data_IF_732862323864
#
_entry.id   IF_732862323864
#
_cell.length_a   1.000
_cell.length_b   1.000
_cell.length_c   1.000
_cell.angle_alpha   90.00
_cell.angle_beta   90.00
_cell.angle_gamma   90.00
#
_symmetry.space_group_name_H-M   'P 1'
#
loop_
_entity.id
_entity.type
_entity.pdbx_description
1 polymer ?
#
# COMPACT_ATOMS: atom_id res chain seq x y z
N UNK A 1 36.87 -26.51 32.99
CA UNK A 1 36.39 -25.51 32.72
C UNK A 1 36.27 -25.53 30.95
N UNK A 2 35.04 -25.92 30.32
CA UNK A 2 34.88 -26.27 29.10
C UNK A 2 34.14 -24.71 28.46
N UNK A 3 35.03 -24.34 27.67
CA UNK A 3 34.62 -23.01 26.81
C UNK A 3 33.63 -23.36 26.10
N UNK A 4 32.42 -22.87 26.51
CA UNK A 4 31.52 -22.67 25.31
C UNK A 4 31.88 -21.71 24.22
N UNK A 5 31.58 -22.22 23.33
CA UNK A 5 32.08 -21.39 21.80
C UNK A 5 30.98 -21.01 22.13
N UNK A 6 30.61 -19.72 21.76
CA UNK A 6 29.30 -18.46 21.61
C UNK A 6 29.57 -18.41 20.27
N UNK A 7 29.31 -19.31 19.73
CA UNK A 7 28.85 -18.63 17.71
C UNK A 7 27.64 -18.13 17.81
N UNK A 8 27.33 -16.79 17.27
CA UNK A 8 26.13 -16.30 17.09
C UNK A 8 25.35 -17.37 15.72
N UNK A 9 24.24 -18.05 15.89
CA UNK A 9 23.67 -18.32 14.83
C UNK A 9 23.55 -17.96 13.41
N UNK A 10 24.57 -18.77 12.80
CA UNK A 10 24.53 -17.78 11.13
C UNK A 10 22.89 -18.01 10.37
N UNK A 11 22.42 -17.08 10.16
CA UNK A 11 21.37 -16.77 9.01
C UNK A 11 21.52 -17.55 8.24
N UNK A 12 21.10 -18.93 8.45
CA UNK A 12 21.24 -19.63 7.11
C UNK A 12 19.99 -19.29 6.39
N UNK A 13 19.79 -18.17 4.89
CA UNK A 13 18.47 -18.11 4.43
C UNK A 13 18.27 -19.38 4.00
N UNK A 14 17.23 -19.47 3.85
CA UNK A 14 16.64 -20.95 3.63
C UNK A 14 16.27 -20.31 2.09
N UNK A 15 16.27 -21.55 1.05
CA UNK A 15 16.10 -21.10 -0.39
C UNK A 15 14.78 -21.33 -0.34
N UNK A 16 14.14 -19.74 -0.73
CA UNK A 16 13.22 -19.68 -0.78
C UNK A 16 12.33 -18.58 -0.19
N UNK A 17 13.19 -17.82 0.67
CA UNK A 17 12.74 -16.69 1.79
C UNK A 17 12.73 -15.53 1.02
N UNK A 18 11.46 -14.91 0.79
CA UNK A 18 10.87 -13.94 0.51
C UNK A 18 11.37 -13.21 1.30
N UNK A 19 12.13 -11.81 0.12
CA UNK A 19 12.39 -10.79 1.14
C UNK A 19 10.73 -10.18 0.98
N UNK A 20 10.54 -9.74 2.76
CA UNK A 20 8.93 -9.23 3.32
C UNK A 20 9.41 -7.32 3.74
N UNK A 21 8.31 -6.99 3.11
CA UNK A 21 8.60 -5.32 3.09
C UNK A 21 8.19 -5.11 4.18
N UNK A 22 7.10 -4.95 4.97
CA UNK A 22 6.58 -4.96 6.25
C UNK A 22 6.83 -6.51 7.26
N UNK A 23 6.88 -6.08 8.69
CA UNK A 23 6.96 -6.90 9.60
C UNK A 23 6.75 -6.51 10.85
N UNK A 24 6.31 -7.10 11.95
CA UNK A 24 6.15 -6.78 13.19
C UNK A 24 7.21 -7.22 13.76
N UNK A 25 8.21 -6.23 14.70
CA UNK A 25 9.04 -5.79 15.85
C UNK A 25 8.89 -6.75 16.89
N UNK A 26 7.82 -6.44 17.16
CA UNK A 26 7.52 -6.95 18.63
C UNK A 26 6.48 -8.16 18.36
N UNK A 27 6.26 -8.87 17.31
CA UNK A 27 5.30 -10.45 16.74
C UNK A 27 4.87 -10.97 17.87
N UNK A 28 5.93 -11.49 18.73
CA UNK A 28 5.84 -11.99 19.44
C UNK A 28 4.91 -12.05 20.98
N UNK A 29 4.74 -11.10 21.07
CA UNK A 29 3.61 -10.64 22.24
C UNK A 29 2.39 -10.54 21.93
N UNK A 30 1.89 -10.17 20.03
CA UNK A 30 0.51 -10.36 19.49
C UNK A 30 0.23 -11.77 19.72
N UNK A 31 1.40 -13.14 18.72
CA UNK A 31 1.71 -14.05 19.10
C UNK A 31 0.67 -14.60 20.26
N UNK A 32 1.35 -14.58 21.41
CA UNK A 32 1.24 -15.28 22.73
C UNK A 32 -0.13 -14.80 23.42
N UNK A 33 -0.68 -13.90 23.22
CA UNK A 33 -1.40 -13.25 23.97
C UNK A 33 -2.88 -13.78 23.35
N UNK A 34 -3.01 -14.51 22.00
CA UNK A 34 -4.31 -15.38 21.97
C UNK A 34 -5.45 -14.35 21.83
N UNK A 35 -5.39 -13.13 21.07
CA UNK A 35 -6.28 -12.10 21.48
C UNK A 35 -6.81 -11.54 22.87
N UNK A 36 -5.74 -11.62 23.92
CA UNK A 36 -6.21 -10.98 25.12
C UNK A 36 -5.57 -9.74 24.72
N UNK A 37 -5.68 -8.82 26.53
CA UNK A 37 -5.46 -7.39 25.95
C UNK A 37 -3.87 -7.26 26.19
N UNK A 38 -3.39 -6.69 25.01
CA UNK A 38 -1.44 -6.24 25.01
C UNK A 38 -1.56 -5.03 25.54
N UNK A 39 -0.91 -4.97 26.54
CA UNK A 39 -0.66 -3.93 26.54
C UNK A 39 1.02 -3.48 25.86
N UNK A 40 0.80 -1.58 24.94
CA UNK A 40 1.30 -0.91 24.00
C UNK A 40 1.37 -1.21 22.81
N UNK A 41 1.85 -0.51 21.74
CA UNK A 41 1.47 -0.58 20.54
C UNK A 41 2.45 -1.79 19.72
N UNK A 42 1.82 -1.81 18.33
CA UNK A 42 2.09 -2.43 17.69
C UNK A 42 3.77 -2.17 16.81
N UNK A 43 4.74 -2.14 16.85
CA UNK A 43 6.21 -1.77 16.07
C UNK A 43 5.96 -2.72 14.25
N UNK A 44 5.16 -1.68 13.77
CA UNK A 44 5.41 -2.34 12.36
C UNK A 44 6.49 -1.72 11.41
N UNK A 45 7.66 -2.77 11.59
CA UNK A 45 8.78 -2.15 10.22
C UNK A 45 8.47 -2.17 8.90
N UNK A 46 9.01 -1.25 7.93
CA UNK A 46 8.69 -0.98 6.58
C UNK A 46 10.46 -1.19 6.38
N UNK A 47 10.40 -2.34 5.25
CA UNK A 47 11.89 -2.35 4.30
C UNK A 47 11.41 -2.19 2.72
N UNK A 48 12.28 -1.64 2.53
CA UNK A 48 11.92 -1.05 0.73
C UNK A 48 12.76 -2.44 0.17
N UNK A 49 11.87 -2.87 -0.78
CA UNK A 49 12.44 -4.19 -1.31
C UNK A 49 13.60 -3.90 -2.92
N UNK A 50 14.08 -4.43 -3.04
CA UNK A 50 14.82 -4.24 -4.60
C UNK A 50 13.80 -4.12 -5.96
N UNK A 51 12.75 -4.75 -6.15
CA UNK A 51 11.69 -4.87 -6.90
C UNK A 51 10.76 -4.01 -6.45
N UNK A 52 10.92 -2.88 -5.84
CA UNK A 52 9.70 -2.06 -5.37
C UNK A 52 10.11 -0.57 -6.28
N UNK A 53 9.07 0.16 -6.73
CA UNK A 53 9.04 1.24 -6.78
C UNK A 53 9.67 2.12 -5.58
N UNK A 54 11.10 2.36 -5.19
CA UNK A 54 11.57 3.66 -3.97
C UNK A 54 11.07 4.62 -4.14
N UNK A 55 11.10 5.73 -4.85
CA UNK A 55 9.93 6.60 -4.79
C UNK A 55 9.04 6.79 -3.73
N UNK A 56 8.05 5.55 -4.30
CA UNK A 56 6.58 5.77 -4.05
C UNK A 56 6.47 4.83 -3.04
N UNK A 57 7.48 3.47 -2.34
CA UNK A 57 7.97 3.35 -1.16
C UNK A 57 8.01 4.39 0.02
N UNK A 58 9.44 4.91 -0.35
CA UNK A 58 9.43 6.05 0.52
C UNK A 58 8.61 6.75 0.78
N UNK A 59 7.91 7.36 -0.31
CA UNK A 59 6.46 8.29 0.23
C UNK A 59 5.45 7.64 1.28
N UNK A 60 5.20 6.55 1.01
CA UNK A 60 4.43 5.83 1.64
C UNK A 60 4.93 5.22 3.01
N UNK A 61 6.17 5.19 3.27
CA UNK A 61 6.69 4.90 4.49
C UNK A 61 6.49 6.05 5.21
N UNK A 62 7.08 7.69 4.59
CA UNK A 62 6.92 8.65 5.21
C UNK A 62 5.96 8.60 6.16
N UNK A 63 4.64 8.89 4.89
CA UNK A 63 3.50 8.73 5.37
C UNK A 63 2.86 8.54 6.62
N UNK A 64 3.05 6.68 6.62
CA UNK A 64 2.73 5.41 7.62
C UNK A 64 4.04 6.43 8.71
N UNK A 65 5.05 6.60 8.89
CA UNK A 65 5.56 7.12 10.14
C UNK A 65 5.52 8.25 10.36
N UNK A 66 4.98 9.25 9.65
CA UNK A 66 4.61 10.33 10.42
C UNK A 66 3.39 10.40 11.14
N UNK A 67 2.36 9.66 10.30
CA UNK A 67 1.17 9.64 11.27
C UNK A 67 1.09 8.60 12.41
N UNK A 68 2.02 7.42 12.47
CA UNK A 68 2.42 6.58 13.51
C UNK A 68 2.41 7.54 14.68
N UNK A 69 3.90 8.52 14.69
CA UNK A 69 4.44 9.57 15.46
C UNK A 69 3.06 10.57 15.93
N UNK A 70 2.08 11.05 14.93
CA UNK A 70 1.12 11.67 15.03
C UNK A 70 0.00 10.63 16.44
N UNK A 71 0.42 9.24 16.34
CA UNK A 71 -0.68 8.90 17.31
C UNK A 71 -1.87 8.49 16.63
N UNK A 72 -1.96 8.51 14.86
CA UNK A 72 -3.04 8.26 14.04
C UNK A 72 -3.26 7.01 13.50
N UNK A 73 -2.20 5.75 13.98
CA UNK A 73 -2.44 4.72 13.27
C UNK A 73 -2.88 3.57 14.50
N UNK A 74 -3.93 3.11 13.95
CA UNK A 74 -4.32 1.83 15.16
C UNK A 74 -4.88 0.76 14.26
N UNK A 75 -4.89 -0.49 14.88
CA UNK A 75 -5.95 -1.79 13.62
C UNK A 75 -6.96 -0.98 13.85
N UNK A 76 -7.11 -1.16 12.31
CA UNK A 76 -8.63 -0.88 11.86
C UNK A 76 -9.55 -2.38 12.43
N UNK A 77 -10.74 -2.17 12.47
CA UNK A 77 -12.10 -2.76 12.34
C UNK A 77 -12.12 -3.58 10.99
N UNK A 78 -12.06 -4.75 10.43
CA UNK A 78 -12.31 -4.61 9.24
C UNK A 78 -13.95 -4.46 8.75
N UNK A 79 -13.84 -3.64 7.86
CA UNK A 79 -15.34 -3.23 7.08
C UNK A 79 -14.99 -3.47 5.14
N UNK A 80 -15.65 -4.39 4.92
CA UNK A 80 -15.29 -4.66 3.31
C UNK A 80 -16.58 -4.23 2.87
N UNK A 81 -17.29 -3.43 3.26
CA UNK A 81 -19.10 -3.09 2.46
C UNK A 81 -18.53 -1.41 2.29
N UNK A 82 -17.84 -0.79 3.31
CA UNK A 82 -17.86 0.63 3.45
C UNK A 82 -16.97 0.82 1.97
N UNK A 83 -16.43 0.51 1.32
CA UNK A 83 -15.62 0.82 0.25
C UNK A 83 -16.27 1.10 -1.14
N UNK A 84 -17.48 0.48 -0.98
CA UNK A 84 -18.15 0.63 -2.79
C UNK A 84 -19.30 1.94 -2.39
N UNK A 85 -18.69 3.08 -3.40
CA UNK A 85 -20.07 4.17 -3.80
C UNK A 85 -20.45 4.05 -5.31
N UNK A 86 -21.46 4.82 -5.11
CA UNK A 86 -22.33 4.65 -6.40
C UNK A 86 -21.68 5.84 -7.24
N UNK A 87 -21.19 5.15 -8.27
CA UNK A 87 -20.86 5.84 -9.55
C UNK A 87 -21.67 6.69 -10.38
N UNK A 88 -21.52 7.85 -9.68
CA UNK A 88 -22.46 9.04 -10.70
C UNK A 88 -22.80 8.97 -12.57
N UNK A 89 -21.37 8.73 -12.80
CA UNK A 89 -21.36 8.45 -14.30
C UNK A 89 -21.60 6.78 -15.22
N UNK A 90 -21.76 5.93 -13.88
CA UNK A 90 -22.20 4.86 -14.59
C UNK A 90 -23.57 3.97 -13.79
N UNK A 91 -23.84 5.01 -12.73
CA UNK A 91 -25.01 4.40 -11.99
C UNK A 91 -25.17 3.02 -11.42
N UNK A 92 -23.96 2.54 -11.17
CA UNK A 92 -23.52 1.35 -10.66
C UNK A 92 -22.99 1.28 -9.09
N UNK A 93 -23.08 0.50 -8.51
CA UNK A 93 -21.77 0.57 -6.80
C UNK A 93 -20.86 -0.13 -7.53
N UNK A 94 -19.74 0.47 -7.24
CA UNK A 94 -17.88 0.62 -7.24
C UNK A 94 -17.11 1.22 -6.53
N UNK A 95 -16.16 0.29 -6.25
CA UNK A 95 -15.07 0.74 -5.08
C UNK A 95 -14.64 1.68 -5.53
N UNK A 96 -14.44 2.66 -4.01
CA UNK A 96 -13.71 4.15 -4.64
C UNK A 96 -12.62 4.37 -5.29
N UNK A 97 -11.86 3.17 -5.49
CA UNK A 97 -10.32 3.27 -5.66
C UNK A 97 -10.95 3.29 -7.25
N UNK A 98 -11.67 2.38 -7.60
CA UNK A 98 -12.14 2.09 -9.20
C UNK A 98 -12.43 3.55 -9.70
N UNK A 99 -13.64 4.22 -9.03
CA UNK A 99 -14.05 5.46 -9.37
C UNK A 99 -12.97 6.46 -9.44
N UNK A 100 -12.20 6.64 -8.48
CA UNK A 100 -10.84 7.69 -8.38
C UNK A 100 -10.19 7.22 -9.86
N UNK A 101 -9.65 6.20 -9.94
CA UNK A 101 -9.20 5.82 -11.14
C UNK A 101 -9.61 6.13 -12.45
N UNK A 102 -10.85 6.11 -12.45
CA UNK A 102 -11.79 6.67 -14.00
C UNK A 102 -12.12 8.18 -14.04
N UNK A 103 -11.68 8.74 -12.77
CA UNK A 103 -11.69 10.41 -12.62
C UNK A 103 -10.55 10.86 -13.08
N UNK A 104 -9.20 10.27 -12.78
CA UNK A 104 -7.91 10.32 -12.73
C UNK A 104 -7.61 10.62 -14.69
N UNK A 105 -8.37 9.41 -14.85
CA UNK A 105 -8.11 8.88 -16.45
C UNK A 105 -8.41 10.11 -17.25
N UNK A 106 -10.20 10.59 -16.81
CA UNK A 106 -10.78 11.22 -17.33
C UNK A 106 -10.02 12.93 -17.54
N UNK A 107 -9.51 12.99 -16.30
CA UNK A 107 -9.00 14.41 -15.74
C UNK A 107 -7.68 14.39 -16.94
N UNK A 108 -6.73 13.52 -17.18
CA UNK A 108 -5.81 13.28 -17.68
C UNK A 108 -6.05 13.59 -19.39
N UNK A 109 -6.86 13.13 -19.65
CA UNK A 109 -7.83 13.16 -21.33
C UNK A 109 -8.68 13.77 -21.55
N UNK A 110 -8.94 15.23 -20.46
CA UNK A 110 -10.02 16.07 -20.69
C UNK A 110 -10.20 16.36 -22.01
N UNK A 111 -11.53 16.77 -22.96
CA UNK A 111 -11.78 17.52 -24.33
C UNK A 111 -11.72 15.86 -24.81
N UNK A 112 -11.93 14.50 -24.83
CA UNK A 112 -12.56 13.57 -25.77
C UNK A 112 -12.32 12.25 -25.09
N UNK A 113 -12.90 11.32 -25.75
CA UNK A 113 -12.29 9.94 -25.83
C UNK A 113 -11.02 9.93 -26.14
N UNK A 114 -10.07 9.56 -26.04
CA UNK A 114 -9.09 8.84 -26.92
C UNK A 114 -9.34 9.17 -28.25
N UNK A 115 -8.44 10.53 -28.91
CA UNK A 115 -8.08 10.74 -30.24
C UNK A 115 -6.78 9.89 -29.90
N UNK A 116 -6.67 8.38 -29.80
CA UNK A 116 -5.08 8.56 -30.48
C UNK A 116 -4.51 8.56 -32.09
N UNK A 117 -5.50 9.36 -32.43
CA UNK A 117 -5.49 9.32 -33.82
C UNK A 117 -5.10 10.87 -34.56
N UNK A 118 -5.14 12.04 -33.68
CA UNK A 118 -5.03 13.40 -33.83
C UNK A 118 -4.36 14.08 -33.09
N UNK A 119 -3.48 14.89 -33.46
CA UNK A 119 -2.63 16.07 -32.71
C UNK A 119 -1.05 16.01 -32.15
N UNK A 120 -0.73 16.91 -31.32
CA UNK A 120 0.57 16.70 -30.62
C UNK A 120 0.33 16.54 -29.10
N UNK A 121 1.85 16.57 -28.27
CA UNK A 121 1.60 16.73 -27.20
C UNK A 121 1.38 17.83 -26.27
N UNK A 122 1.19 18.81 -27.47
CA UNK A 122 0.72 20.69 -26.76
C UNK A 122 -0.47 21.08 -27.03
N UNK A 123 -1.35 19.79 -28.55
CA UNK A 123 -2.58 19.70 -28.38
C UNK A 123 -3.98 18.82 -27.64
N UNK A 124 -2.85 17.44 -27.72
CA UNK A 124 -3.39 16.75 -27.03
C UNK A 124 -2.99 15.76 -25.64
N UNK A 125 -3.82 16.22 -24.79
CA UNK A 125 -4.03 15.83 -23.06
C UNK A 125 -4.01 14.64 -23.04
N UNK A 126 -4.46 13.46 -24.38
CA UNK A 126 -3.55 12.20 -23.94
C UNK A 126 -2.37 11.36 -24.47
N UNK A 127 -1.49 12.51 -25.49
CA UNK A 127 -0.55 12.21 -25.94
C UNK A 127 0.59 12.67 -25.28
N UNK A 128 0.17 14.08 -23.93
CA UNK A 128 0.85 14.70 -23.25
C UNK A 128 1.04 13.87 -21.96
N UNK A 129 -0.12 12.99 -21.49
CA UNK A 129 -0.01 11.95 -20.01
C UNK A 129 0.09 10.58 -20.80
N UNK A 130 0.34 10.48 -22.22
CA UNK A 130 0.00 8.68 -22.18
C UNK A 130 0.23 7.65 -21.26
N UNK A 131 1.70 7.92 -21.37
CA UNK A 131 2.00 6.98 -20.59
C UNK A 131 1.59 6.69 -19.26
N UNK A 132 0.68 7.84 -18.30
CA UNK A 132 0.90 8.10 -17.22
C UNK A 132 -1.03 6.94 -17.30
N UNK A 133 -1.65 7.32 -18.38
CA UNK A 133 -2.92 6.86 -18.73
C UNK A 133 -2.66 5.45 -18.83
N UNK A 134 -1.72 4.82 -20.11
CA UNK A 134 -1.48 3.63 -19.87
C UNK A 134 -1.54 3.06 -18.51
N UNK A 135 -0.67 3.59 -18.02
CA UNK A 135 0.03 2.75 -16.81
C UNK A 135 -1.41 2.52 -16.02
N UNK A 136 -2.49 3.50 -15.87
CA UNK A 136 -3.49 3.05 -14.87
C UNK A 136 -4.75 2.48 -15.67
N UNK A 137 -4.21 2.38 -17.31
CA UNK A 137 -5.80 1.16 -17.53
C UNK A 137 -4.90 -0.05 -17.00
N UNK A 138 -3.35 -0.66 -17.01
CA UNK A 138 -2.71 -1.79 -16.98
C UNK A 138 -2.97 -1.94 -15.80
N UNK A 139 -3.46 -0.99 -14.79
CA UNK A 139 -2.91 -1.30 -13.23
C UNK A 139 -4.80 -1.59 -12.97
N UNK A 140 -5.68 -2.14 -13.94
CA UNK A 140 -6.92 -3.05 -13.68
C UNK A 140 -6.46 -4.68 -14.07
N UNK A 141 -5.32 -4.42 -14.66
CA UNK A 141 -4.75 -6.23 -14.77
C UNK A 141 -3.62 -6.71 -13.77
N UNK A 142 -3.63 -7.81 -14.36
CA UNK A 142 -2.71 -8.84 -13.54
C UNK A 142 -0.83 -7.74 -13.79
N UNK A 143 -0.41 -7.76 -12.38
CA UNK A 143 0.52 -6.76 -12.19
C UNK A 143 1.46 -7.83 -11.52
N UNK A 144 3.03 -7.96 -12.00
CA UNK A 144 4.05 -8.64 -11.91
C UNK A 144 5.58 -8.13 -11.78
N UNK A 145 5.68 -6.86 -12.05
CA UNK A 145 6.86 -5.95 -11.27
C UNK A 145 5.86 -4.63 -11.82
N UNK A 146 7.43 -4.16 -10.58
CA UNK A 146 7.31 -2.39 -11.18
C UNK A 146 7.26 -1.82 -11.93
N UNK A 147 6.82 -0.58 -12.21
CA UNK A 147 6.56 0.29 -13.53
C UNK A 147 5.72 -0.59 -14.88
N UNK A 148 4.41 -1.57 -14.50
CA UNK A 148 3.78 -2.21 -15.18
C UNK A 148 2.38 -1.17 -15.17
N UNK A 149 2.15 -1.15 -13.43
CA UNK A 149 1.16 0.27 -13.64
C UNK A 149 0.24 1.14 -12.45
N UNK A 150 -0.50 1.52 -12.89
CA UNK A 150 0.23 2.70 -11.60
C UNK A 150 -1.88 2.20 -10.72
N UNK A 151 -1.75 2.16 -9.25
CA UNK A 151 -2.89 1.91 -8.38
C UNK A 151 -3.50 2.86 -7.79
N UNK A 152 -4.55 3.23 -7.69
CA UNK A 152 -5.22 4.21 -6.16
C UNK A 152 -4.43 3.76 -5.43
N UNK A 153 -4.18 4.39 -4.60
CA UNK A 153 -2.78 4.14 -3.00
C UNK A 153 -3.63 4.81 -1.66
N UNK A 154 -4.26 4.06 -0.29
CA UNK A 154 -4.62 5.12 0.82
C UNK A 154 -3.86 5.44 1.14
N UNK A 155 -3.19 6.80 1.68
CA UNK A 155 -2.22 7.77 2.08
C UNK A 155 -2.08 7.04 3.69
N UNK A 156 -3.10 6.79 4.57
CA UNK A 156 -3.38 6.20 5.71
C UNK A 156 -4.11 4.74 5.06
N UNK A 157 -3.35 3.79 5.46
CA UNK A 157 -3.65 2.53 5.04
C UNK A 157 -5.11 2.05 5.77
N UNK A 158 -6.10 1.48 5.12
CA UNK A 158 -7.28 1.21 5.49
C UNK A 158 -7.08 -0.04 6.59
N UNK A 159 -6.22 -0.93 6.59
CA UNK A 159 -5.75 -1.67 7.72
C UNK A 159 -5.47 -0.80 9.00
N UNK A 160 -5.13 -0.03 8.94
CA UNK A 160 -4.67 1.13 9.86
C UNK A 160 -5.77 2.38 9.80
N UNK A 161 -6.69 2.24 9.92
CA UNK A 161 -8.03 3.18 10.69
C UNK A 161 -7.81 4.16 9.42
N UNK A 162 -7.06 4.03 8.26
CA UNK A 162 -7.36 4.88 7.16
C UNK A 162 -9.12 5.02 6.53
N UNK A 163 -9.27 6.02 6.51
CA UNK A 163 -10.43 6.59 5.79
C UNK A 163 -11.09 6.07 4.23
N UNK A 164 -11.88 5.56 3.49
CA UNK A 164 -12.26 5.38 2.67
C UNK A 164 -12.20 6.46 1.81
N UNK A 165 -11.69 7.55 1.59
CA UNK A 165 -12.15 8.83 0.87
C UNK A 165 -11.17 9.57 -0.02
N UNK A 166 -11.80 10.39 -1.07
CA UNK A 166 -10.81 10.57 -2.07
C UNK A 166 -9.22 11.50 -1.69
N UNK A 167 -9.72 12.09 -0.38
CA UNK A 167 -8.80 12.86 0.44
C UNK A 167 -7.88 11.95 0.79
N UNK A 168 -7.78 10.78 1.15
CA UNK A 168 -6.84 9.60 1.48
C UNK A 168 -6.52 8.79 0.13
N UNK A 169 -6.65 9.31 -1.15
CA UNK A 169 -6.01 8.43 -2.22
C UNK A 169 -5.30 9.28 -2.93
N UNK A 170 -4.15 8.07 -3.33
CA UNK A 170 -3.47 9.26 -4.50
C UNK A 170 -2.52 7.59 -5.37
N UNK A 171 -2.15 7.82 -7.23
CA UNK A 171 -1.47 7.07 -7.49
C UNK A 171 -0.37 6.66 -7.26
N UNK A 172 -0.27 5.16 -7.15
CA UNK A 172 1.29 4.76 -6.85
C UNK A 172 1.49 3.73 -7.71
N UNK A 173 2.74 3.17 -7.94
CA UNK A 173 2.98 2.00 -8.87
C UNK A 173 2.13 0.82 -7.93
N UNK A 174 1.46 -0.07 -9.06
CA UNK A 174 0.23 -0.94 -8.65
C UNK A 174 1.39 -2.17 -7.91
N UNK A 175 3.10 -2.31 -8.24
CA UNK A 175 3.10 -3.70 -7.62
C UNK A 175 3.69 -3.23 -6.29
N UNK A 176 3.95 -2.34 -6.38
CA UNK A 176 4.85 -1.41 -4.63
C UNK A 176 3.40 -1.47 -3.68
N UNK A 177 2.23 -1.24 -4.31
CA UNK A 177 1.11 -1.07 -3.83
C UNK A 177 0.70 -2.51 -3.26
N UNK A 178 -0.14 -3.07 -3.73
CA UNK A 178 -0.24 -4.39 -4.05
C UNK A 178 0.71 -5.63 -2.84
N UNK A 179 1.82 -5.85 -3.26
CA UNK A 179 3.42 -6.68 -2.31
C UNK A 179 3.16 -5.50 -1.04
N UNK A 180 3.41 -4.42 -1.01
CA UNK A 180 3.70 -3.78 0.02
C UNK A 180 2.01 -3.94 1.43
N UNK A 181 0.97 -3.67 0.43
CA UNK A 181 -0.50 -3.90 1.00
C UNK A 181 -0.59 -5.12 1.38
N UNK A 182 -0.56 -6.34 1.17
CA UNK A 182 -0.40 -8.01 1.50
C UNK A 182 0.79 -8.05 2.41
N UNK A 183 1.85 -7.42 2.36
CA UNK A 183 3.11 -8.00 3.55
C UNK A 183 2.55 -7.17 4.77
N UNK A 184 2.00 -5.71 4.68
CA UNK A 184 1.61 -5.17 5.99
C UNK A 184 0.03 -6.27 6.68
N UNK A 185 -0.85 -6.15 5.62
CA UNK A 185 -1.89 -7.27 6.14
C UNK A 185 -1.60 -8.84 6.78
N UNK A 186 -0.65 -9.23 6.55
CA UNK A 186 0.37 -10.29 7.27
C UNK A 186 0.68 -9.97 8.35
N UNK A 187 1.30 -8.87 8.37
CA UNK A 187 2.00 -8.16 9.78
C UNK A 187 1.03 -8.00 10.57
N UNK A 188 0.09 -7.17 10.41
CA UNK A 188 -0.81 -7.25 11.27
C UNK A 188 -2.03 -8.06 11.39
N UNK A 189 -2.24 -9.29 11.02
CA UNK A 189 -2.57 -10.31 11.08
C UNK A 189 -3.31 -10.60 12.44
N UNK A 190 -2.36 -10.53 13.61
CA UNK A 190 -2.47 -11.35 14.95
C UNK A 190 -2.68 -9.94 15.86
N UNK A 191 -2.77 -8.67 15.23
CA UNK A 191 -2.82 -7.62 16.70
C UNK A 191 -4.03 -6.92 16.76
N UNK A 192 -4.68 -6.96 17.82
CA UNK A 192 -6.07 -6.81 18.05
C UNK A 192 -6.40 -5.12 17.59
N UNK A 193 -7.68 -5.37 17.22
CA UNK A 193 -8.35 -4.09 16.58
C UNK A 193 -8.10 -2.91 17.90
N UNK A 194 -7.98 -1.83 17.22
CA UNK A 194 -8.14 -0.73 18.38
C UNK A 194 -6.88 -0.28 19.01
N UNK A 195 -5.54 -1.83 18.53
CA UNK A 195 -3.94 -1.20 18.93
C UNK A 195 -3.27 -0.39 18.41
N UNK A 196 -2.47 0.80 18.75
CA UNK A 196 -1.84 2.10 18.66
C UNK A 196 -0.83 1.13 17.66
N UNK A 197 -0.42 1.63 16.14
CA UNK A 197 0.29 1.52 15.37
C UNK A 197 1.45 2.25 15.72
N UNK A 198 2.89 2.00 15.77
CA UNK A 198 4.14 2.78 15.59
C UNK A 198 4.69 2.15 14.10
N UNK A 199 4.78 3.10 13.39
CA UNK A 199 5.73 2.92 11.94
C UNK A 199 7.29 3.31 12.18
N UNK A 200 8.26 1.66 12.09
CA UNK A 200 9.77 2.15 11.87
C UNK A 200 10.01 1.87 10.61
N UNK A 201 11.22 2.83 10.00
CA UNK A 201 11.33 2.86 8.42
C UNK A 201 12.60 1.83 8.31
N UNK A 202 13.36 0.63 8.24
CA UNK A 202 14.43 0.31 7.70
C UNK A 202 14.69 1.45 6.63
N UNK A 203 16.30 1.45 5.78
CA UNK A 203 17.11 1.95 4.82
C UNK A 203 17.03 0.60 3.98
#
# INVERSE_FOLDING_TARGET
MVKKRTAPPRKAQAKGARIVSAYLENADVFRTAKGGKVDGPAVLVLRNRPDFHKRDFDRKARDLERLGKEGRLKKATPDRDSNKVTDRSTGKRRTRTNVYRDRLIRRLTKDGRLSKDKGTTATNKYLANKRAVEQLYAGKGPITSRGQGLDPDHIQDLQMDGEDIYANLRPMDAWTNRQLGSDISVALRDVPEGTPIIVKVLP
#
